data_IF_115505527725
#
_entry.id   IF_115505527725
#
_cell.length_a   1.000
_cell.length_b   1.000
_cell.length_c   1.000
_cell.angle_alpha   90.00
_cell.angle_beta   90.00
_cell.angle_gamma   90.00
#
_symmetry.space_group_name_H-M   'P 1'
#
loop_
_entity.id
_entity.type
_entity.pdbx_description
1 polymer ?
#
# COMPACT_ATOMS: atom_id res chain seq x y z
N UNK A 1 -2.01 -24.52 -18.31
CA UNK A 1 -2.09 -23.11 -17.16
C UNK A 1 -1.75 -23.96 -16.03
N UNK A 2 -0.89 -24.45 -15.69
CA UNK A 2 -0.04 -25.24 -14.33
C UNK A 2 1.68 -24.87 -13.66
N UNK A 3 2.05 -24.01 -14.32
CA UNK A 3 3.07 -23.57 -13.90
C UNK A 3 3.39 -22.42 -12.62
N UNK A 4 3.55 -23.46 -11.83
CA UNK A 4 3.69 -22.58 -10.58
C UNK A 4 4.03 -20.44 -10.60
N UNK A 5 3.92 -20.16 -10.53
CA UNK A 5 3.88 -18.55 -10.39
C UNK A 5 4.41 -17.94 -8.75
N UNK A 6 5.58 -17.75 -9.20
CA UNK A 6 6.21 -16.71 -7.40
C UNK A 6 5.59 -15.67 -7.53
N UNK A 7 5.06 -15.19 -6.20
CA UNK A 7 4.86 -14.50 -5.53
C UNK A 7 4.85 -13.58 -4.65
N UNK A 8 5.41 -12.22 -4.22
CA UNK A 8 5.79 -11.59 -3.49
C UNK A 8 4.55 -10.83 -2.33
N UNK A 9 4.87 -11.03 -0.87
CA UNK A 9 3.81 -10.82 0.13
C UNK A 9 4.59 -9.64 0.90
N UNK A 10 4.62 -8.10 0.53
CA UNK A 10 5.57 -7.40 1.10
C UNK A 10 4.32 -6.93 2.26
N UNK A 11 5.86 -7.00 3.28
CA UNK A 11 5.22 -6.51 4.66
C UNK A 11 6.39 -5.48 5.00
N UNK A 12 5.38 -4.27 5.22
CA UNK A 12 6.04 -2.80 4.85
C UNK A 12 5.08 -1.53 5.70
N UNK A 13 5.85 -1.01 6.26
CA UNK A 13 4.83 0.30 6.72
C UNK A 13 5.06 1.31 5.84
N UNK A 14 3.98 2.51 5.12
CA UNK A 14 4.05 3.20 4.63
C UNK A 14 4.66 4.39 5.08
N UNK A 15 5.39 5.64 3.78
CA UNK A 15 5.60 6.83 4.75
C UNK A 15 4.44 7.60 5.17
N UNK A 16 3.75 7.77 6.52
CA UNK A 16 2.94 8.44 7.71
C UNK A 16 2.41 9.95 6.24
N UNK A 17 1.63 9.69 6.39
CA UNK A 17 0.68 11.19 5.21
C UNK A 17 1.43 11.63 4.16
N UNK A 18 2.20 10.63 4.12
CA UNK A 18 2.80 10.82 2.79
C UNK A 18 3.10 10.20 1.37
N UNK A 19 2.18 10.97 0.59
CA UNK A 19 1.60 10.45 -0.74
C UNK A 19 2.52 9.92 -1.58
N UNK A 20 3.93 10.79 -2.00
CA UNK A 20 4.41 10.94 -2.80
C UNK A 20 6.21 9.67 -2.86
N UNK A 21 6.48 10.14 -1.04
CA UNK A 21 7.27 8.84 -0.32
C UNK A 21 7.10 8.15 -0.51
N UNK A 22 5.63 7.51 0.00
CA UNK A 22 4.79 6.53 -0.01
C UNK A 22 4.90 5.35 -1.54
N UNK A 23 4.81 6.02 -2.56
CA UNK A 23 4.61 5.81 -4.01
C UNK A 23 6.46 5.40 -4.32
N UNK A 24 7.09 6.38 -4.09
CA UNK A 24 8.53 5.61 -4.18
C UNK A 24 8.66 4.64 -3.14
N UNK A 25 9.01 4.71 -2.11
CA UNK A 25 9.19 3.18 -1.65
C UNK A 25 8.42 2.28 -2.12
N UNK A 26 6.77 2.42 -2.38
CA UNK A 26 6.45 1.17 -3.35
C UNK A 26 6.84 0.56 -4.15
N UNK A 27 7.52 2.13 -5.48
CA UNK A 27 8.48 1.03 -6.50
C UNK A 27 9.73 0.84 -6.14
N UNK A 28 10.50 0.86 -4.95
CA UNK A 28 11.96 0.27 -4.78
C UNK A 28 11.12 -1.23 -4.22
N UNK A 29 10.17 -1.35 -3.47
CA UNK A 29 9.94 -2.71 -2.68
C UNK A 29 9.54 -3.46 -3.66
N UNK A 30 8.71 -2.84 -5.22
CA UNK A 30 8.20 -3.83 -6.09
C UNK A 30 9.27 -3.71 -7.30
N UNK A 31 10.45 -2.99 -7.32
CA UNK A 31 11.51 -3.69 -8.21
C UNK A 31 11.92 -5.04 -7.47
N UNK A 32 12.47 -4.62 -5.64
CA UNK A 32 13.26 -5.81 -5.02
C UNK A 32 12.78 -6.93 -5.12
N UNK A 33 11.22 -6.98 -4.87
CA UNK A 33 10.46 -8.41 -5.39
C UNK A 33 10.45 -8.84 -6.87
N UNK A 34 10.59 -8.36 -7.87
CA UNK A 34 10.95 -8.07 -9.07
C UNK A 34 12.00 -9.01 -9.26
N UNK A 35 13.18 -8.38 -9.03
CA UNK A 35 14.32 -8.96 -9.04
C UNK A 35 14.86 -10.14 -7.92
N UNK A 36 13.76 -10.40 -6.91
CA UNK A 36 13.73 -11.85 -6.30
C UNK A 36 12.72 -12.95 -7.60
N UNK A 37 12.46 -12.53 -8.60
CA UNK A 37 11.99 -12.99 -9.63
C UNK A 37 9.96 -12.88 -9.11
N UNK A 38 9.69 -12.58 -8.07
CA UNK A 38 7.95 -12.25 -8.25
C UNK A 38 7.56 -12.12 -9.78
N UNK A 39 6.35 -12.60 -9.50
CA UNK A 39 5.33 -12.04 -11.08
C UNK A 39 4.39 -11.02 -10.35
N UNK A 40 4.16 -11.56 -9.04
CA UNK A 40 2.92 -10.18 -8.59
C UNK A 40 3.31 -10.11 -7.36
N UNK A 41 3.45 -8.63 -6.85
CA UNK A 41 3.62 -8.05 -5.59
C UNK A 41 2.43 -7.59 -4.51
N UNK A 42 2.49 -8.21 -3.38
CA UNK A 42 0.90 -8.02 -2.53
C UNK A 42 1.49 -6.49 -1.54
N UNK A 43 1.23 -5.75 -1.36
CA UNK A 43 0.97 -4.75 -0.63
C UNK A 43 0.12 -4.72 0.77
N UNK A 44 0.39 -4.10 1.97
CA UNK A 44 -1.28 -3.92 2.84
C UNK A 44 -1.91 -3.57 2.33
N UNK A 45 -3.06 -3.22 3.17
CA UNK A 45 -4.39 -2.89 2.92
C UNK A 45 -4.11 -1.24 3.03
N UNK A 46 -4.81 -0.37 2.31
CA UNK A 46 -4.52 1.12 2.10
C UNK A 46 -2.51 1.59 2.04
N UNK A 47 -1.93 1.00 2.21
CA UNK A 47 -0.77 1.15 1.81
C UNK A 47 -0.33 2.61 1.66
N UNK A 48 -1.22 3.11 0.26
CA UNK A 48 -0.84 4.37 0.03
C UNK A 48 -1.65 5.83 0.52
N UNK A 49 -0.96 7.07 1.34
CA UNK A 49 0.00 6.55 2.35
C UNK A 49 -0.14 5.76 3.61
N UNK A 50 -1.42 5.90 4.00
CA UNK A 50 -2.30 4.84 5.27
C UNK A 50 -3.95 5.18 5.36
N UNK A 51 -4.74 4.68 5.98
CA UNK A 51 -5.93 4.72 6.25
C UNK A 51 -6.28 5.74 6.55
N UNK A 52 -6.62 6.79 5.90
CA UNK A 52 -7.19 7.95 6.28
C UNK A 52 -8.90 8.07 7.06
N UNK A 53 -8.42 7.52 8.42
CA UNK A 53 -9.70 7.07 9.43
C UNK A 53 -10.39 8.53 9.40
N UNK A 54 -9.52 9.34 9.92
CA UNK A 54 -10.69 10.95 10.03
C UNK A 54 -11.27 11.12 8.79
N UNK A 55 -11.16 10.85 7.41
CA UNK A 55 -11.86 11.19 6.23
C UNK A 55 -13.01 10.48 6.41
N UNK A 56 -13.18 9.00 6.98
CA UNK A 56 -14.74 8.46 6.76
C UNK A 56 -15.45 8.90 8.02
N UNK A 57 -14.39 8.88 9.51
CA UNK A 57 -14.67 9.06 10.57
C UNK A 57 -15.95 10.51 10.31
N UNK A 58 -15.20 11.66 9.60
CA UNK A 58 -15.78 12.60 8.89
C UNK A 58 -16.99 12.51 8.39
N UNK A 59 -17.16 11.39 7.47
CA UNK A 59 -18.78 11.00 6.57
C UNK A 59 -19.25 11.02 7.11
N UNK A 60 -19.32 10.02 7.58
CA UNK A 60 -19.78 8.90 8.84
C UNK A 60 -20.60 9.50 9.52
N UNK A 61 -19.89 10.71 10.69
CA UNK A 61 -20.48 10.75 11.43
C UNK A 61 -21.42 12.49 11.78
N UNK A 62 -21.51 12.92 10.06
CA UNK A 62 -22.05 14.07 10.30
C UNK A 62 -21.48 15.09 10.57
N UNK A 63 -20.74 15.35 10.85
CA UNK A 63 -19.57 16.27 11.72
C UNK A 63 -19.24 17.34 10.92
N UNK A 64 -20.44 18.53 10.73
CA UNK A 64 -20.21 19.83 10.10
C UNK A 64 -19.07 20.69 11.12
N UNK A 65 -18.05 20.49 11.72
CA UNK A 65 -17.45 20.98 12.75
C UNK A 65 -17.84 22.54 12.61
N UNK A 66 -18.67 22.66 13.34
CA UNK A 66 -18.93 24.04 13.69
C UNK A 66 -18.99 24.12 15.42
#
# INVERSE_FOLDING_TARGET
>A
MNDPVKVACVQAEPVILDRAATIDKLAQLAAEAADGGAKLALFPEAFIPVYPSSRWARHLTHWDGN
#
